data_IF_868457760417
#
_entry.id   IF_868457760417
#
_cell.length_a   1.000
_cell.length_b   1.000
_cell.length_c   1.000
_cell.angle_alpha   90.00
_cell.angle_beta   90.00
_cell.angle_gamma   90.00
#
_symmetry.space_group_name_H-M   'P 1'
#
loop_
_entity.id
_entity.type
_entity.pdbx_description
1 polymer ?
#
# COMPACT_ATOMS: atom_id res chain seq x y z
N UNK A 1 -2.67 -21.22 7.02
CA UNK A 1 -1.57 -20.08 6.38
C UNK A 1 -1.03 -19.89 5.09
N UNK A 2 -0.85 -19.11 4.65
CA UNK A 2 -0.20 -19.46 3.27
C UNK A 2 0.77 -18.82 3.33
N UNK A 3 1.91 -19.36 3.13
CA UNK A 3 3.87 -18.75 2.92
C UNK A 3 4.03 -17.75 1.75
N UNK A 4 3.20 -17.23 1.61
CA UNK A 4 3.28 -15.86 0.08
C UNK A 4 3.63 -14.83 1.16
N UNK A 5 5.02 -14.46 0.72
CA UNK A 5 5.48 -13.29 1.21
C UNK A 5 5.48 -13.28 2.74
N UNK A 6 6.28 -14.05 3.08
CA UNK A 6 6.50 -14.74 4.90
C UNK A 6 5.09 -14.85 5.63
N UNK A 7 3.89 -14.99 5.29
CA UNK A 7 2.70 -14.85 5.36
C UNK A 7 1.67 -12.82 5.38
N UNK A 8 2.72 -12.17 4.59
CA UNK A 8 2.06 -10.83 4.28
C UNK A 8 0.98 -10.78 3.74
N UNK A 9 0.45 -11.88 3.02
CA UNK A 9 -0.92 -11.61 2.36
C UNK A 9 -1.88 -12.28 3.32
N UNK A 10 -1.60 -12.72 4.01
CA UNK A 10 -3.14 -13.11 5.34
C UNK A 10 -2.95 -12.08 5.84
N UNK A 11 -2.06 -10.96 6.63
CA UNK A 11 -2.07 -9.85 7.40
C UNK A 11 -2.86 -9.32 6.58
N UNK A 12 -3.27 -9.17 5.42
CA UNK A 12 -3.92 -7.69 4.78
C UNK A 12 -5.98 -8.59 5.12
N UNK A 13 -5.91 -9.59 6.38
CA UNK A 13 -7.06 -9.72 6.59
C UNK A 13 -7.19 -8.86 8.50
N UNK A 14 -6.18 -8.21 8.55
CA UNK A 14 -6.40 -7.27 9.69
C UNK A 14 -7.52 -6.17 9.91
N UNK A 15 -7.76 -5.40 8.68
CA UNK A 15 -8.29 -4.45 8.35
C UNK A 15 -10.28 -4.54 8.57
N UNK A 16 -10.51 -6.21 7.86
CA UNK A 16 -11.82 -6.57 8.06
C UNK A 16 -12.24 -7.29 9.78
N UNK A 17 -11.27 -7.80 10.12
CA UNK A 17 -11.40 -8.12 11.05
C UNK A 17 -11.75 -6.72 12.41
N UNK A 18 -10.82 -6.12 12.71
CA UNK A 18 -11.27 -4.54 12.81
C UNK A 18 -12.35 -4.55 12.95
N UNK A 19 -12.90 -4.36 11.29
CA UNK A 19 -14.21 -3.60 11.38
C UNK A 19 -15.38 -4.53 11.85
N UNK A 20 -15.46 -5.92 11.68
CA UNK A 20 -16.06 -7.06 12.16
C UNK A 20 -16.06 -7.04 13.63
N UNK A 21 -15.18 -6.35 14.52
CA UNK A 21 -14.90 -5.65 15.57
C UNK A 21 -15.80 -4.32 16.19
N UNK A 22 -15.60 -3.85 15.32
CA UNK A 22 -16.35 -2.08 15.71
C UNK A 22 -18.15 -2.03 15.48
N UNK A 23 -18.18 -3.76 14.48
CA UNK A 23 -19.58 -3.85 14.08
C UNK A 23 -20.10 -4.44 15.29
N UNK A 24 -19.49 -5.86 15.81
CA UNK A 24 -19.97 -6.96 16.85
C UNK A 24 -19.99 -6.20 17.89
N UNK A 25 -18.89 -6.08 18.69
CA UNK A 25 -18.07 -6.17 20.04
C UNK A 25 -17.73 -7.89 20.27
N UNK A 26 -17.73 -8.65 19.29
CA UNK A 26 -17.60 -10.10 19.41
C UNK A 26 -15.58 -9.91 20.00
N UNK A 27 -15.21 -10.02 20.78
CA UNK A 27 -13.52 -10.37 21.56
C UNK A 27 -12.67 -11.11 20.35
N UNK A 28 -13.13 -12.03 19.88
CA UNK A 28 -12.59 -13.04 18.89
C UNK A 28 -12.13 -12.38 17.80
N UNK A 29 -12.54 -11.58 17.06
CA UNK A 29 -12.28 -10.35 16.29
C UNK A 29 -10.91 -9.43 16.63
N UNK A 30 -11.00 -9.17 17.80
CA UNK A 30 -9.83 -8.00 18.35
C UNK A 30 -9.12 -9.21 18.68
N UNK A 31 -9.26 -9.91 19.35
CA UNK A 31 -7.95 -11.12 19.74
C UNK A 31 -7.24 -11.40 18.36
N UNK A 32 -7.80 -12.17 17.46
CA UNK A 32 -7.31 -12.41 15.96
C UNK A 32 -6.60 -11.16 15.30
N UNK A 33 -6.94 -9.94 15.25
CA UNK A 33 -6.38 -9.04 15.16
C UNK A 33 -5.09 -8.56 15.65
N UNK A 34 -5.27 -8.51 17.43
CA UNK A 34 -3.81 -8.80 18.16
C UNK A 34 -2.79 -9.42 17.54
N UNK A 35 -3.04 -10.92 17.13
CA UNK A 35 -2.29 -12.01 17.11
C UNK A 35 -1.91 -11.87 15.33
N UNK A 36 -2.49 -10.93 14.61
CA UNK A 36 -1.96 -10.83 13.56
C UNK A 36 -1.12 -9.25 13.45
N UNK A 37 -1.14 -8.91 14.39
CA UNK A 37 -0.34 -7.24 14.67
C UNK A 37 1.21 -7.84 15.62
N UNK A 38 0.98 -9.05 16.17
CA UNK A 38 1.84 -9.87 17.17
C UNK A 38 2.99 -10.28 15.88
N UNK A 39 2.73 -10.31 15.07
CA UNK A 39 3.54 -11.09 13.94
C UNK A 39 4.05 -10.54 13.21
N UNK A 40 4.35 -8.59 13.34
CA UNK A 40 5.08 -8.07 12.53
C UNK A 40 4.38 -8.10 11.18
N UNK A 41 3.39 -8.48 10.49
CA UNK A 41 3.25 -9.14 9.44
C UNK A 41 3.87 -9.68 8.33
N UNK A 42 4.99 -10.38 8.93
CA UNK A 42 6.03 -11.48 8.25
C UNK A 42 6.47 -12.08 9.35
N UNK A 43 6.40 -13.50 9.09
CA UNK A 43 7.74 -14.27 9.88
C UNK A 43 9.34 -14.14 9.61
N UNK A 44 9.36 -13.75 8.55
CA UNK A 44 10.88 -13.24 8.39
C UNK A 44 11.01 -11.94 8.68
N UNK A 45 10.14 -10.86 9.10
CA UNK A 45 10.98 -9.53 9.35
C UNK A 45 9.77 -8.74 10.13
N UNK A 46 10.31 -8.38 10.95
CA UNK A 46 9.22 -7.25 11.88
C UNK A 46 8.77 -6.35 10.78
N UNK A 47 8.11 -6.31 10.40
CA UNK A 47 7.91 -4.77 9.26
C UNK A 47 7.39 -3.82 10.06
N UNK A 48 6.64 -3.70 11.10
CA UNK A 48 5.96 -2.72 12.06
C UNK A 48 6.91 -1.97 12.57
N UNK A 49 7.87 -2.85 13.42
CA UNK A 49 8.88 -2.38 13.98
C UNK A 49 9.96 -1.79 13.68
N UNK A 50 9.72 -2.35 12.19
CA UNK A 50 11.13 -1.49 10.81
C UNK A 50 10.37 -0.08 10.41
N UNK A 51 9.03 0.19 10.61
CA UNK A 51 8.19 1.17 10.28
C UNK A 51 8.44 2.35 11.03
N UNK A 52 8.25 1.74 12.84
CA UNK A 52 8.28 2.55 14.14
C UNK A 52 10.05 3.78 13.91
N UNK A 53 10.86 2.29 13.39
CA UNK A 53 12.46 3.08 13.61
C UNK A 53 12.67 3.99 12.04
N UNK A 54 12.41 3.72 10.87
CA UNK A 54 12.52 4.13 9.73
C UNK A 54 13.92 3.63 9.24
N UNK A 55 14.20 2.43 9.81
CA UNK A 55 15.45 2.11 9.53
C UNK A 55 15.80 0.99 8.38
N UNK A 56 14.84 0.47 7.60
CA UNK A 56 14.89 0.57 5.84
C UNK A 56 13.46 1.29 5.42
N UNK A 57 13.84 1.39 3.94
CA UNK A 57 12.77 1.83 3.50
C UNK A 57 12.01 -0.02 3.28
N UNK A 58 11.10 0.75 2.37
CA UNK A 58 9.80 -0.57 1.97
C UNK A 58 10.68 -1.34 0.84
N UNK A 59 11.00 -0.74 -0.25
CA UNK A 59 11.92 -1.48 -0.92
C UNK A 59 12.96 -2.47 -0.39
N UNK A 60 13.21 -1.94 1.07
CA UNK A 60 14.57 -2.92 1.45
C UNK A 60 14.12 -4.10 2.23
N UNK A 61 12.77 -3.90 2.53
CA UNK A 61 11.64 -5.52 3.04
C UNK A 61 12.48 -6.69 2.04
N UNK A 62 12.57 -7.95 3.06
CA UNK A 62 12.14 -9.02 2.45
C UNK A 62 11.46 -9.43 1.74
N UNK A 63 10.26 -8.72 1.77
CA UNK A 63 8.71 -9.00 0.87
C UNK A 63 8.45 -7.39 0.56
N UNK A 64 8.41 -7.01 -0.15
CA UNK A 64 8.44 -5.72 -1.03
C UNK A 64 7.19 -5.41 -1.83
N UNK A 65 6.31 -6.29 -1.73
CA UNK A 65 4.80 -6.52 -2.24
C UNK A 65 3.88 -5.43 -2.22
N UNK A 66 3.87 -4.42 -2.62
CA UNK A 66 3.19 -3.00 -2.49
C UNK A 66 1.77 -3.09 -1.93
N UNK A 67 0.74 -4.11 -2.56
CA UNK A 67 -0.39 -4.09 -2.35
C UNK A 67 -1.11 -4.64 -1.31
N UNK A 68 -0.29 -6.07 -0.68
CA UNK A 68 -0.77 -6.49 0.35
C UNK A 68 0.06 -5.84 1.49
N UNK A 69 1.46 -4.70 1.69
CA UNK A 69 1.94 -3.89 2.71
C UNK A 69 1.15 -3.26 2.86
N UNK A 70 0.40 -2.07 1.88
CA UNK A 70 -0.22 -0.68 2.48
C UNK A 70 -1.95 -1.75 2.86
N UNK A 71 -2.20 -3.14 2.11
CA UNK A 71 -3.58 -3.11 3.33
C UNK A 71 -3.59 -3.75 4.57
N UNK A 72 -1.95 -4.03 5.01
CA UNK A 72 -1.67 -4.48 6.14
C UNK A 72 -1.57 -3.60 7.30
N UNK A 73 -0.96 -2.07 6.81
CA UNK A 73 -1.27 -1.20 7.31
C UNK A 73 -2.41 -0.55 7.41
N UNK A 74 -3.42 -0.34 6.22
CA UNK A 74 -4.57 0.08 6.19
C UNK A 74 -5.29 -1.09 7.69
N UNK A 75 -5.34 -2.01 7.75
CA UNK A 75 -5.72 -2.71 8.84
C UNK A 75 -4.99 -2.05 9.95
N UNK A 76 -3.80 -1.95 10.59
CA UNK A 76 -2.84 -1.01 11.64
C UNK A 76 -3.68 0.30 11.48
N UNK A 77 -4.19 0.83 10.99
CA UNK A 77 -4.80 2.50 11.51
C UNK A 77 -6.13 2.01 11.44
N UNK A 78 -6.88 1.17 11.10
CA UNK A 78 -8.23 0.51 11.55
C UNK A 78 -7.80 0.24 13.48
N UNK A 79 -6.83 -0.36 13.53
CA UNK A 79 -6.78 -0.84 14.84
C UNK A 79 -6.55 0.22 15.85
N UNK A 80 -5.75 1.12 15.34
CA UNK A 80 -4.65 2.36 16.15
C UNK A 80 -6.68 3.03 16.38
N UNK A 81 -7.50 3.03 15.67
CA UNK A 81 -8.85 3.50 16.39
C UNK A 81 -9.38 3.18 17.25
N UNK A 82 -9.41 1.92 17.36
CA UNK A 82 -10.15 1.19 18.92
C UNK A 82 -8.88 1.38 19.55
N UNK A 83 -7.82 1.11 19.63
CA UNK A 83 -6.56 0.87 21.01
C UNK A 83 -6.24 2.46 21.58
N UNK A 84 -6.04 3.12 20.17
CA UNK A 84 -5.47 4.94 20.71
C UNK A 84 -3.98 4.79 21.07
N UNK A 85 -3.19 3.63 20.15
CA UNK A 85 -1.76 3.21 20.34
C UNK A 85 -0.85 4.50 20.05
N UNK A 86 0.03 5.14 19.84
CA UNK A 86 0.68 6.47 19.32
C UNK A 86 1.52 5.81 18.50
N UNK A 87 2.10 4.62 19.32
CA UNK A 87 3.02 3.88 18.52
C UNK A 87 2.57 2.96 16.94
N UNK A 88 1.39 2.59 17.10
CA UNK A 88 0.66 2.10 15.86
C UNK A 88 0.58 3.26 15.01
N UNK A 89 -0.29 4.43 15.42
CA UNK A 89 -0.46 5.16 14.50
C UNK A 89 1.06 5.91 13.36
N UNK A 90 2.04 6.05 14.32
CA UNK A 90 3.25 6.51 14.20
C UNK A 90 4.28 5.35 13.13
N UNK A 91 3.72 4.22 13.16
CA UNK A 91 4.17 2.68 12.43
C UNK A 91 3.73 3.36 10.59
N UNK A 92 2.41 3.69 10.67
CA UNK A 92 1.84 3.88 9.38
C UNK A 92 2.00 5.06 8.97
N UNK A 93 2.18 6.07 9.74
CA UNK A 93 2.87 7.35 9.17
C UNK A 93 4.24 7.69 8.75
N UNK A 94 5.36 6.75 9.13
CA UNK A 94 6.25 6.37 8.95
C UNK A 94 6.51 6.20 7.80
N UNK A 95 5.47 4.77 7.51
CA UNK A 95 5.59 3.79 6.41
C UNK A 95 5.01 4.58 5.28
N UNK A 96 4.20 5.36 4.89
CA UNK A 96 3.54 6.48 3.94
C UNK A 96 4.79 7.58 3.92
N UNK A 97 5.35 7.84 4.80
CA UNK A 97 6.28 9.33 4.39
C UNK A 97 6.94 8.09 3.75
N UNK A 98 7.64 7.03 3.91
CA UNK A 98 8.59 6.38 3.25
C UNK A 98 8.78 5.68 1.87
N UNK A 99 7.44 5.43 1.83
CA UNK A 99 6.51 5.30 0.21
C UNK A 99 6.92 6.45 -0.38
N UNK A 100 6.42 7.79 0.32
CA UNK A 100 6.58 8.58 -0.46
C UNK A 100 7.54 9.16 -1.45
N UNK A 101 8.84 9.12 -0.14
CA UNK A 101 9.99 9.66 -0.12
C UNK A 101 11.07 8.19 -1.55
N UNK A 102 10.32 7.18 -1.40
CA UNK A 102 11.29 6.34 -2.55
C UNK A 102 10.90 5.61 -3.37
N UNK A 103 9.15 5.46 -3.26
CA UNK A 103 8.66 4.79 -4.56
C UNK A 103 7.08 5.44 -4.77
N UNK A 104 7.10 6.81 -4.49
CA UNK A 104 5.81 7.88 -5.39
C UNK A 104 7.03 8.31 -6.67
N UNK A 105 6.04 8.13 -7.59
CA UNK A 105 6.74 8.45 -8.85
C UNK A 105 5.94 10.44 -9.32
N UNK A 106 6.62 11.00 -10.01
CA UNK A 106 6.43 12.28 -10.74
C UNK A 106 4.58 11.99 -10.55
N UNK A 107 4.27 11.11 -11.72
CA UNK A 107 2.77 11.21 -11.76
C UNK A 107 2.15 10.79 -11.05
N UNK A 108 2.61 10.79 -9.43
CA UNK A 108 1.77 9.72 -8.70
C UNK A 108 1.06 8.25 -8.11
N UNK A 109 1.72 7.78 -8.91
CA UNK A 109 2.20 5.99 -8.89
C UNK A 109 2.65 5.09 -8.07
N UNK A 110 2.58 4.37 -7.50
CA UNK A 110 3.76 3.47 -6.88
C UNK A 110 3.87 1.86 -7.58
N UNK A 111 4.57 1.29 -7.19
CA UNK A 111 4.82 -0.09 -7.59
C UNK A 111 5.15 -0.47 -9.66
N UNK A 112 6.04 0.62 -9.12
CA UNK A 112 6.52 0.03 -10.72
C UNK A 112 6.57 -1.45 -11.38
N UNK A 113 7.60 -1.89 -10.94
CA UNK A 113 7.80 -3.51 -11.36
C UNK A 113 7.26 -4.27 -10.66
N UNK A 114 6.45 -5.15 -11.08
CA UNK A 114 5.18 -6.49 -10.49
C UNK A 114 4.73 -5.79 -9.39
N UNK A 115 4.22 -4.71 -9.60
CA UNK A 115 3.45 -4.71 -7.74
C UNK A 115 4.80 -4.41 -6.84
N UNK A 116 5.43 -4.01 -6.61
CA UNK A 116 6.56 -4.00 -5.71
C UNK A 116 6.71 -2.66 -5.40
N UNK A 117 7.17 -2.56 -4.10
CA UNK A 117 8.34 -1.72 -3.43
C UNK A 117 9.32 -1.78 -4.23
N UNK A 118 10.10 -0.87 -5.07
CA UNK A 118 11.00 -1.07 -5.80
C UNK A 118 12.30 0.30 -5.83
N UNK A 119 11.80 1.14 -5.55
CA UNK A 119 12.57 2.11 -5.37
C UNK A 119 12.36 2.99 -6.56
N UNK A 120 10.77 3.10 -6.87
CA UNK A 120 10.11 3.66 -8.25
C UNK A 120 10.34 4.73 -8.22
N UNK A 121 10.61 5.88 -7.31
CA UNK A 121 10.56 7.43 -7.31
C UNK A 121 11.91 7.35 -8.54
N UNK A 122 13.16 6.49 -8.65
CA UNK A 122 14.62 6.64 -9.17
C UNK A 122 14.21 5.66 -10.36
N UNK A 123 13.38 4.37 -10.71
CA UNK A 123 13.05 3.88 -11.62
C UNK A 123 12.26 4.14 -12.67
N UNK A 124 11.36 5.26 -12.47
CA UNK A 124 11.00 5.72 -12.94
C UNK A 124 11.14 6.75 -14.43
N UNK A 125 12.84 7.38 -14.09
CA UNK A 125 13.58 8.20 -15.32
C UNK A 125 13.96 6.88 -15.97
N UNK A 126 14.38 5.70 -15.82
CA UNK A 126 14.77 4.58 -16.15
C UNK A 126 13.93 3.56 -17.17
N UNK A 127 13.44 3.52 -18.29
CA UNK A 127 12.80 3.24 -19.17
C UNK A 127 13.30 2.24 -19.52
N UNK A 128 13.01 0.84 -18.71
CA UNK A 128 13.09 -0.30 -19.09
C UNK A 128 11.72 -1.21 -19.04
N UNK A 129 11.66 -2.21 -19.73
CA UNK A 129 10.70 -3.26 -20.74
C UNK A 129 10.22 -3.71 -19.02
N UNK A 130 8.95 -3.90 -18.45
CA UNK A 130 8.14 -4.19 -17.47
C UNK A 130 7.90 -2.96 -16.17
N UNK A 131 8.10 -1.50 -16.78
CA UNK A 131 7.66 -0.50 -15.84
C UNK A 131 6.08 -0.82 -16.11
N UNK A 132 5.01 -0.85 -14.97
CA UNK A 132 4.17 -0.69 -14.90
C UNK A 132 3.15 0.21 -14.36
N UNK A 133 3.48 0.85 -13.34
CA UNK A 133 2.89 1.80 -12.37
C UNK A 133 1.34 1.11 -12.54
N UNK A 134 1.60 0.61 -11.13
CA UNK A 134 0.42 -0.50 -11.02
C UNK A 134 -0.54 0.67 -10.42
N UNK A 135 -1.89 1.02 -11.10
CA UNK A 135 -2.92 1.48 -10.59
C UNK A 135 -3.87 0.99 -8.90
N UNK A 136 -4.14 -0.56 -8.93
CA UNK A 136 -4.58 -0.80 -7.43
C UNK A 136 -3.24 -0.38 -6.44
N UNK A 137 -2.14 -0.40 -6.91
CA UNK A 137 -1.26 0.16 -5.78
C UNK A 137 -1.42 1.35 -5.70
N UNK A 138 -1.36 2.41 -6.29
CA UNK A 138 -2.17 4.22 -6.72
C UNK A 138 -3.39 4.10 -5.89
N UNK A 139 -4.42 3.14 -6.23
CA UNK A 139 -5.37 3.52 -5.44
C UNK A 139 -5.68 3.43 -4.17
N UNK A 140 -4.99 1.83 -3.82
CA UNK A 140 -4.49 1.49 -2.13
C UNK A 140 -3.90 2.90 -1.32
N UNK A 141 -2.91 3.79 -2.21
CA UNK A 141 -2.17 4.52 -1.31
C UNK A 141 -2.87 5.68 -1.28
N UNK A 142 -3.77 6.27 -1.85
CA UNK A 142 -4.57 6.90 -1.79
C UNK A 142 -5.52 6.84 -1.11
N UNK A 143 -6.38 5.61 -0.99
CA UNK A 143 -6.82 5.40 0.39
C UNK A 143 -6.26 5.17 2.32
N UNK A 144 -5.23 5.14 2.17
CA UNK A 144 -4.62 4.79 2.87
C UNK A 144 -4.25 6.30 3.48
N UNK A 145 -3.96 7.47 2.32
CA UNK A 145 -3.48 8.84 2.38
C UNK A 145 -4.98 9.42 2.91
N UNK A 146 -5.83 9.35 2.39
CA UNK A 146 -7.29 9.85 2.83
C UNK A 146 -7.95 9.44 4.35
N UNK A 147 -7.48 8.54 4.77
CA UNK A 147 -7.35 7.98 6.33
C UNK A 147 -6.50 8.69 6.66
N UNK A 148 -5.09 9.05 7.24
CA UNK A 148 -4.46 9.57 7.45
C UNK A 148 -4.71 11.18 7.34
N UNK A 149 -5.52 11.58 6.20
CA UNK A 149 -5.93 12.98 6.12
C UNK A 149 -6.56 13.20 7.40
N UNK A 150 -7.69 12.56 7.25
CA UNK A 150 -8.85 12.74 8.36
C UNK A 150 -8.42 12.49 9.78
N UNK A 151 -7.24 11.67 10.10
CA UNK A 151 -6.91 11.75 11.78
C UNK A 151 -5.90 12.93 12.22
N UNK A 152 -4.99 12.89 11.11
CA UNK A 152 -3.87 13.97 11.33
C UNK A 152 -3.85 15.61 10.87
N UNK A 153 -5.25 15.77 9.84
CA UNK A 153 -5.36 16.68 9.16
C UNK A 153 -3.93 17.16 8.42
N UNK A 154 -2.87 16.82 8.26
CA UNK A 154 -1.53 16.72 7.49
C UNK A 154 -2.00 17.08 5.59
N UNK A 155 -1.99 18.30 5.35
CA UNK A 155 -2.70 18.70 3.70
C UNK A 155 -1.45 17.65 2.76
N UNK A 156 -0.24 17.07 2.98
CA UNK A 156 0.17 16.68 2.30
C UNK A 156 -0.42 15.25 1.59
N UNK A 157 -1.04 14.92 2.85
CA UNK A 157 -2.05 13.72 2.17
C UNK A 157 -3.17 14.03 1.16
N UNK A 158 -3.68 14.87 1.32
CA UNK A 158 -4.46 15.79 0.10
C UNK A 158 -3.39 15.98 -1.25
N UNK A 159 -2.26 16.20 -1.19
CA UNK A 159 -1.95 16.59 -2.17
C UNK A 159 -1.24 14.88 -3.23
N UNK A 160 -1.19 14.11 -2.35
CA UNK A 160 -1.13 13.28 -2.98
C UNK A 160 -2.39 12.41 -3.54
N UNK A 161 -3.51 12.61 -2.90
CA UNK A 161 -4.26 11.91 -3.60
C UNK A 161 -4.58 12.94 -4.43
N UNK A 162 -4.76 14.08 -4.75
CA UNK A 162 -4.64 15.11 -6.18
C UNK A 162 -4.01 14.94 -7.13
N UNK A 163 -2.60 14.26 -6.77
CA UNK A 163 -1.52 14.62 -7.76
C UNK A 163 -1.78 12.80 -8.42
N UNK A 164 -2.05 11.81 -7.54
CA UNK A 164 -2.25 10.35 -7.84
C UNK A 164 -4.07 10.31 -8.85
N UNK A 165 -5.03 10.92 -8.30
CA UNK A 165 -6.20 11.01 -8.94
C UNK A 165 -6.38 11.51 -10.50
N UNK A 166 -6.09 12.93 -10.40
CA UNK A 166 -5.68 13.49 -11.80
C UNK A 166 -4.27 13.28 -12.71
N UNK A 167 -3.35 12.34 -12.61
CA UNK A 167 -2.22 12.14 -13.26
C UNK A 167 -2.38 10.76 -13.32
N UNK A 168 -2.38 9.95 -12.55
CA UNK A 168 -1.98 8.32 -12.37
C UNK A 168 -3.28 6.98 -12.70
N UNK A 169 -4.29 7.89 -11.82
CA UNK A 169 -5.54 6.93 -11.92
C UNK A 169 -6.19 7.37 -13.37
N UNK A 170 -6.68 9.08 -13.65
CA UNK A 170 -7.18 8.75 -14.90
C UNK A 170 -6.32 8.91 -16.10
N UNK A 171 -5.34 9.15 -15.51
CA UNK A 171 -4.04 8.53 -17.15
C UNK A 171 -4.06 7.22 -17.30
N UNK A 172 -4.38 6.16 -16.40
CA UNK A 172 -4.80 4.68 -16.82
C UNK A 172 -6.21 4.79 -17.58
N UNK A 173 -7.32 5.74 -17.82
CA UNK A 173 -8.19 5.56 -18.75
C UNK A 173 -7.75 5.31 -20.41
N UNK A 174 -7.97 4.32 -20.95
CA UNK A 174 -7.89 4.56 -22.04
C UNK A 174 -9.18 5.33 -22.95
N UNK A 175 -8.88 6.64 -23.39
CA UNK A 175 -9.30 7.63 -24.22
C UNK A 175 -10.23 7.24 -25.42
N UNK A 176 -9.49 6.55 -26.06
CA UNK A 176 -10.37 5.67 -27.15
C UNK A 176 -11.47 4.56 -27.39
N UNK A 177 -11.07 3.95 -26.33
CA UNK A 177 -12.10 3.03 -26.29
C UNK A 177 -13.10 3.14 -24.69
N UNK A 178 -12.96 4.10 -24.32
CA UNK A 178 -13.43 4.70 -23.23
C UNK A 178 -13.30 3.20 -22.04
N UNK A 179 -12.29 2.78 -21.75
CA UNK A 179 -12.17 1.26 -21.52
C UNK A 179 -11.03 1.55 -20.79
N UNK A 180 -11.10 1.38 -19.14
CA UNK A 180 -9.90 1.38 -18.16
C UNK A 180 -9.35 0.33 -18.71
N UNK A 181 -8.04 0.69 -19.44
CA UNK A 181 -7.18 -0.55 -19.68
C UNK A 181 -6.28 -0.83 -18.29
N UNK A 182 -6.59 -2.19 -17.67
CA UNK A 182 -5.97 -2.79 -16.90
C UNK A 182 -4.58 -2.04 -16.72
N UNK A 183 -4.22 -0.99 -15.81
CA UNK A 183 -2.84 -0.94 -14.85
C UNK A 183 -2.07 -2.51 -14.33
N UNK A 184 -3.24 -3.28 -14.55
CA UNK A 184 -2.98 -4.84 -13.67
C UNK A 184 -2.70 -5.20 -14.93
N UNK A 185 -1.79 -5.82 -14.91
CA UNK A 185 -0.92 -6.96 -15.74
C UNK A 185 -1.26 -6.87 -17.18
N UNK A 186 -0.74 -5.84 -18.04
CA UNK A 186 -0.97 -5.72 -19.62
C UNK A 186 0.37 -4.53 -19.94
N UNK A 187 0.93 -4.90 -20.73
CA UNK A 187 1.87 -4.62 -20.72
C UNK A 187 1.52 -4.52 -22.27
N UNK A 188 1.45 -2.97 -22.95
CA UNK A 188 1.73 -2.51 -24.09
C UNK A 188 3.08 -3.39 -25.06
N UNK A 189 2.37 -4.06 -26.24
CA UNK A 189 3.06 -4.19 -27.04
C UNK A 189 2.91 -3.74 -28.67
N UNK A 190 3.40 -2.15 -28.98
CA UNK A 190 2.65 -1.93 -30.34
C UNK A 190 1.36 -1.72 -29.88
N UNK A 191 0.30 -2.39 -31.29
CA UNK A 191 -0.79 -1.68 -30.41
C UNK A 191 -1.77 -2.56 -29.66
N UNK A 192 -1.13 -3.58 -29.01
CA UNK A 192 -1.57 -5.10 -28.84
C UNK A 192 -1.16 -4.82 -26.95
N UNK A 193 -2.63 -5.01 -26.37
CA UNK A 193 -1.90 -5.08 -24.95
C UNK A 193 -1.81 -6.67 -24.93
N UNK A 194 -0.93 -6.96 -23.91
CA UNK A 194 -0.10 -7.87 -23.87
C UNK A 194 -0.69 -8.90 -22.30
N UNK A 195 -1.40 -9.69 -21.49
CA UNK A 195 -1.07 -10.33 -20.29
C UNK A 195 0.14 -10.06 -19.66
N UNK A 196 0.87 -9.91 -18.65
CA UNK A 196 2.09 -10.18 -17.85
C UNK A 196 1.58 -10.58 -16.81
#
# INVERSE_FOLDING_TARGET
TTNIYGGMHSCSLLEPFVKLYKLTAEKNYLDFSEYIISTGFSKDQDIISLCKTKEKRPFEFNHTKAYEMMSCFEGLLEYYKVKGDEEDLKAVVNFVDMVLESDYTIIGCSGCTHELFDNSSVKQTNYSEGVMQETCVTVTLMKLCARLLMITGDSKYADVIERSGYNALFGAVNSENQTMKRALGIVWKGKEAVPV
#
